data_IF_386719791852
#
_entry.id   IF_386719791852
#
_cell.length_a   1.000
_cell.length_b   1.000
_cell.length_c   1.000
_cell.angle_alpha   90.00
_cell.angle_beta   90.00
_cell.angle_gamma   90.00
#
_symmetry.space_group_name_H-M   'P 1'
#
loop_
_entity.id
_entity.type
_entity.pdbx_description
1 polymer ?
#
# COMPACT_ATOMS: atom_id res chain seq x y z
N UNK A 1 -4.82 12.84 -1.38
CA UNK A 1 -3.86 11.51 -1.92
C UNK A 1 -5.12 10.46 -2.13
N UNK A 2 -5.29 10.10 -3.21
CA UNK A 2 -6.41 8.90 -2.95
C UNK A 2 -6.01 7.60 -3.69
N UNK A 3 -5.87 6.80 -2.97
CA UNK A 3 -5.29 5.43 -3.26
C UNK A 3 -6.25 4.58 -4.00
N UNK A 4 -6.01 3.81 -4.82
CA UNK A 4 -7.06 2.50 -5.79
C UNK A 4 -6.24 1.08 -5.35
N UNK A 5 -7.27 0.49 -5.01
CA UNK A 5 -7.22 -0.84 -4.45
C UNK A 5 -7.44 -1.76 -5.46
N UNK A 6 -6.79 -2.16 -6.38
CA UNK A 6 -6.99 -3.33 -7.11
C UNK A 6 -6.66 -4.54 -6.41
N UNK A 7 -8.03 -5.17 -6.25
CA UNK A 7 -7.84 -6.33 -5.44
C UNK A 7 -7.94 -7.73 -6.97
N UNK A 8 -7.40 -8.69 -6.96
CA UNK A 8 -7.99 -9.61 -7.59
C UNK A 8 -7.79 -11.20 -6.34
N UNK A 9 -8.71 -11.68 -6.46
CA UNK A 9 -8.78 -12.75 -5.63
C UNK A 9 -9.99 -13.99 -5.81
N UNK A 10 -9.63 -15.00 -6.33
CA UNK A 10 -11.43 -15.71 -6.88
C UNK A 10 -12.12 -15.98 -5.85
N UNK A 11 -11.43 -16.59 -4.47
CA UNK A 11 -12.88 -16.74 -3.81
C UNK A 11 -12.51 -15.88 -2.32
N UNK A 12 -12.55 -14.24 -2.44
CA UNK A 12 -12.49 -13.66 -1.25
C UNK A 12 -12.99 -14.09 -0.16
N UNK A 13 -14.52 -14.21 -0.50
CA UNK A 13 -15.85 -14.89 0.31
C UNK A 13 -14.66 -15.98 1.24
N UNK A 14 -14.07 -16.59 1.05
CA UNK A 14 -13.71 -18.13 2.00
C UNK A 14 -11.87 -17.40 2.47
N UNK A 15 -11.82 -16.25 1.92
CA UNK A 15 -10.28 -15.87 2.83
C UNK A 15 -10.57 -15.10 4.14
N UNK A 16 -9.64 -15.65 5.31
CA UNK A 16 -9.72 -14.73 6.40
C UNK A 16 -9.18 -13.56 6.47
N UNK A 17 -7.86 -13.99 5.27
CA UNK A 17 -6.85 -12.96 5.44
C UNK A 17 -7.37 -11.69 4.74
N UNK A 18 -8.15 -11.82 3.53
CA UNK A 18 -8.82 -10.71 2.48
C UNK A 18 -9.78 -10.05 3.68
N UNK A 19 -11.01 -10.48 4.43
CA UNK A 19 -11.85 -10.36 5.44
C UNK A 19 -11.20 -9.81 6.87
N UNK A 20 -10.15 -10.15 6.90
CA UNK A 20 -9.53 -9.03 8.02
C UNK A 20 -9.02 -7.96 7.35
N UNK A 21 -8.28 -7.59 6.35
CA UNK A 21 -8.30 -6.44 5.92
C UNK A 21 -9.07 -5.87 5.56
N UNK A 22 -10.25 -6.28 4.78
CA UNK A 22 -11.20 -4.92 4.53
C UNK A 22 -11.99 -4.66 5.61
N UNK A 23 -11.84 -5.51 6.81
CA UNK A 23 -12.70 -4.47 7.79
C UNK A 23 -11.77 -3.31 8.34
N UNK A 24 -10.47 -3.53 8.19
CA UNK A 24 -9.58 -2.56 8.96
C UNK A 24 -9.16 -1.01 7.53
N UNK A 25 -9.77 -1.60 6.80
CA UNK A 25 -9.64 -0.11 5.63
C UNK A 25 -9.96 1.06 6.15
N UNK A 26 -9.48 2.24 6.02
CA UNK A 26 -9.86 3.59 6.69
C UNK A 26 -11.24 3.97 5.05
N UNK A 27 -12.17 4.80 6.26
CA UNK A 27 -13.45 4.88 5.74
C UNK A 27 -13.05 5.86 4.61
N UNK A 28 -12.20 6.71 4.58
CA UNK A 28 -12.02 8.12 3.49
C UNK A 28 -10.29 7.62 2.90
N UNK A 29 -10.54 8.10 1.48
CA UNK A 29 -9.38 8.42 0.61
C UNK A 29 -9.11 6.73 -0.03
N UNK A 30 -9.33 5.85 0.32
CA UNK A 30 -9.10 4.48 -0.38
C UNK A 30 -10.39 3.92 -0.93
N UNK A 31 -10.24 4.06 -2.58
CA UNK A 31 -11.26 3.20 -3.33
C UNK A 31 -10.97 1.70 -3.32
N UNK A 32 -11.98 0.78 -3.31
CA UNK A 32 -11.95 -0.71 -3.13
C UNK A 32 -12.09 -1.01 -4.60
N UNK A 33 -11.68 -1.93 -5.25
CA UNK A 33 -11.94 -2.28 -6.23
C UNK A 33 -11.60 -3.99 -7.07
N UNK A 34 -12.64 -4.79 -6.74
CA UNK A 34 -12.37 -6.43 -6.74
C UNK A 34 -12.47 -6.82 -7.71
N UNK A 35 -11.54 -7.31 -8.69
CA UNK A 35 -12.14 -7.44 -9.91
C UNK A 35 -13.13 -8.16 -10.36
N UNK A 36 -12.74 -9.75 -9.64
CA UNK A 36 -13.48 -10.86 -10.04
C UNK A 36 -15.58 -10.73 -9.74
N UNK A 37 -15.22 -9.52 -8.42
CA UNK A 37 -17.01 -9.33 -8.38
C UNK A 37 -17.02 -8.41 -9.05
N UNK A 38 -16.31 -7.69 -9.98
CA UNK A 38 -16.91 -6.75 -11.00
C UNK A 38 -16.86 -7.50 -12.01
N UNK A 39 -16.05 -8.50 -12.29
CA UNK A 39 -16.12 -8.97 -13.60
C UNK A 39 -16.63 -10.26 -13.77
N UNK A 40 -17.32 -11.13 -12.98
CA UNK A 40 -17.69 -12.24 -13.26
C UNK A 40 -17.59 -13.48 -14.28
N UNK A 41 -17.68 -12.69 -15.52
CA UNK A 41 -17.73 -12.66 -16.57
C UNK A 41 -16.31 -12.76 -17.33
N UNK A 42 -15.66 -12.12 -16.98
CA UNK A 42 -13.81 -11.79 -17.38
C UNK A 42 -14.42 -10.78 -18.86
N UNK A 43 -15.34 -9.75 -18.46
CA UNK A 43 -15.40 -9.18 -19.54
C UNK A 43 -15.34 -7.61 -18.72
N UNK A 44 -13.90 -7.07 -19.09
CA UNK A 44 -13.46 -6.16 -18.31
C UNK A 44 -13.73 -4.67 -19.33
N UNK A 45 -14.58 -3.78 -18.61
CA UNK A 45 -14.75 -2.26 -18.96
C UNK A 45 -13.77 -1.64 -19.31
N UNK A 46 -12.87 -1.47 -19.73
CA UNK A 46 -12.07 -0.66 -20.42
C UNK A 46 -12.07 0.61 -19.68
N UNK A 47 -12.77 1.19 -20.36
CA UNK A 47 -12.96 2.83 -20.08
C UNK A 47 -13.12 2.87 -18.78
N UNK A 48 -14.30 2.35 -17.84
CA UNK A 48 -14.58 2.58 -16.40
C UNK A 48 -13.02 2.34 -15.83
N UNK A 49 -12.05 1.30 -15.87
CA UNK A 49 -10.70 0.84 -15.16
C UNK A 49 -9.95 2.40 -15.49
N UNK A 50 -10.10 2.64 -16.62
CA UNK A 50 -8.99 4.06 -16.79
C UNK A 50 -9.67 4.97 -16.30
N UNK A 51 -10.67 5.10 -16.21
CA UNK A 51 -11.38 6.41 -15.66
C UNK A 51 -10.58 6.09 -13.86
N UNK A 52 -11.08 5.37 -13.25
CA UNK A 52 -10.29 4.86 -11.86
C UNK A 52 -9.13 5.32 -11.99
N UNK A 53 -8.18 4.75 -12.62
CA UNK A 53 -7.14 5.15 -12.73
C UNK A 53 -6.37 6.32 -12.59
N UNK A 54 -7.34 7.44 -13.05
CA UNK A 54 -6.94 8.93 -13.23
C UNK A 54 -7.20 9.07 -12.28
N UNK A 55 -8.39 9.10 -11.55
CA UNK A 55 -9.25 9.47 -10.17
C UNK A 55 -8.40 9.59 -8.85
N UNK A 56 -6.94 8.55 -9.04
CA UNK A 56 -6.49 8.12 -7.62
C UNK A 56 -5.02 8.46 -8.44
N UNK A 57 -3.99 9.07 -7.16
CA UNK A 57 -2.86 9.29 -7.15
C UNK A 57 -2.04 7.58 -6.65
N UNK A 58 -2.53 6.72 -5.83
CA UNK A 58 -1.63 5.42 -5.80
C UNK A 58 -2.64 4.49 -6.51
N UNK A 59 -1.71 3.50 -6.65
CA UNK A 59 -2.72 2.34 -7.58
C UNK A 59 -1.72 1.13 -6.62
N UNK A 60 -2.43 0.55 -6.28
CA UNK A 60 -1.94 -1.14 -5.77
C UNK A 60 -2.47 -1.82 -5.75
N UNK A 61 -2.03 -2.92 -6.01
CA UNK A 61 -2.29 -4.10 -6.37
C UNK A 61 -2.43 -5.34 -4.96
N UNK A 62 -3.93 -5.70 -4.87
CA UNK A 62 -3.42 -6.73 -4.41
C UNK A 62 -3.77 -8.07 -4.38
N UNK A 63 -2.86 -9.05 -4.57
CA UNK A 63 -3.75 -10.55 -4.65
C UNK A 63 -2.75 -12.02 -4.19
N UNK A 64 -2.89 -12.55 -4.20
CA UNK A 64 -2.11 -14.10 -3.58
C UNK A 64 -1.75 -14.46 -4.75
N UNK A 65 -0.24 -15.08 -4.34
CA UNK A 65 1.06 -15.07 -4.95
C UNK A 65 0.90 -16.66 -5.57
N UNK A 66 0.25 -16.51 -6.58
CA UNK A 66 0.01 -17.92 -7.28
C UNK A 66 1.01 -18.16 -8.05
N UNK A 67 1.77 -19.28 -8.42
CA UNK A 67 3.08 -19.88 -9.24
C UNK A 67 3.64 -18.75 -9.44
N UNK A 68 4.38 -18.26 -8.21
CA UNK A 68 5.02 -16.74 -8.12
C UNK A 68 4.37 -15.53 -9.15
N UNK A 69 3.19 -15.70 -9.07
CA UNK A 69 2.78 -14.53 -10.27
C UNK A 69 1.30 -14.27 -9.49
N UNK A 70 0.43 -12.74 -10.64
CA UNK A 70 -0.72 -12.67 -9.95
C UNK A 70 -1.70 -13.86 -10.54
N UNK A 71 -3.02 -13.77 -10.23
CA UNK A 71 -4.40 -14.45 -10.84
C UNK A 71 -4.45 -13.98 -12.27
N UNK A 72 -4.70 -15.09 -12.77
CA UNK A 72 -5.01 -14.89 -13.99
C UNK A 72 -6.09 -13.44 -14.70
N UNK A 73 -6.99 -13.34 -13.84
CA UNK A 73 -7.80 -11.94 -14.24
C UNK A 73 -6.82 -10.98 -13.91
N UNK A 74 -6.14 -10.56 -12.68
CA UNK A 74 -5.17 -8.97 -12.99
C UNK A 74 -4.25 -8.89 -13.72
N UNK A 75 -3.91 -10.18 -14.92
CA UNK A 75 -2.89 -10.32 -15.61
C UNK A 75 -3.71 -10.24 -17.50
N UNK A 76 -4.96 -10.44 -17.27
CA UNK A 76 -5.70 -9.94 -18.16
C UNK A 76 -6.29 -8.51 -17.75
N UNK A 77 -6.25 -7.82 -16.95
CA UNK A 77 -6.56 -6.76 -16.28
C UNK A 77 -5.61 -5.48 -17.11
N UNK A 78 -4.31 -6.07 -16.80
CA UNK A 78 -3.12 -5.52 -17.21
C UNK A 78 -3.16 -5.13 -19.00
N UNK A 79 -2.97 -6.22 -19.54
CA UNK A 79 -3.12 -6.30 -21.13
C UNK A 79 -4.28 -5.61 -21.80
N UNK A 80 -5.60 -5.95 -21.34
CA UNK A 80 -6.83 -5.41 -21.29
C UNK A 80 -6.89 -3.57 -21.15
N UNK A 81 -6.35 -3.27 -20.24
CA UNK A 81 -6.73 -1.52 -19.39
C UNK A 81 -5.17 -1.12 -19.95
N UNK A 82 -4.26 -1.21 -19.92
CA UNK A 82 -3.06 -0.78 -19.95
C UNK A 82 -2.45 -0.30 -21.66
N UNK A 83 -3.43 0.39 -22.34
CA UNK A 83 -3.21 0.25 -23.59
C UNK A 83 -2.37 1.59 -24.22
N UNK A 84 -1.81 0.95 -25.13
CA UNK A 84 -1.24 2.18 -26.08
C UNK A 84 -1.79 3.56 -26.36
N UNK A 85 -1.31 4.43 -25.94
CA UNK A 85 -1.97 6.12 -25.85
C UNK A 85 -2.83 6.47 -24.68
N UNK A 86 -2.75 5.38 -23.84
CA UNK A 86 -3.35 5.99 -22.45
C UNK A 86 -2.28 5.67 -21.05
N UNK A 87 -1.91 4.46 -21.16
CA UNK A 87 -0.54 3.69 -20.44
C UNK A 87 0.51 4.81 -20.74
N UNK A 88 1.46 3.83 -21.79
CA UNK A 88 2.25 4.25 -22.58
C UNK A 88 2.25 4.46 -24.11
N UNK A 89 3.35 4.85 -24.64
CA UNK A 89 3.78 4.97 -25.92
C UNK A 89 3.68 6.32 -26.25
N UNK A 90 3.73 7.35 -27.72
CA UNK A 90 4.06 8.74 -27.94
C UNK A 90 3.18 9.54 -26.97
N UNK A 91 1.65 9.34 -27.09
CA UNK A 91 0.82 10.01 -26.08
C UNK A 91 -0.27 9.34 -24.80
N UNK A 92 0.62 8.02 -24.34
CA UNK A 92 0.19 7.51 -23.25
C UNK A 92 1.10 7.73 -22.20
N UNK A 93 1.28 8.87 -21.34
CA UNK A 93 1.48 9.35 -20.11
C UNK A 93 0.72 9.57 -19.13
N UNK A 94 -0.64 9.38 -18.82
CA UNK A 94 -2.05 9.73 -17.38
C UNK A 94 -1.50 9.21 -16.75
N UNK A 95 -0.62 7.80 -16.32
CA UNK A 95 -0.06 7.19 -15.37
C UNK A 95 1.14 7.44 -15.05
N UNK A 96 1.66 8.73 -15.79
CA UNK A 96 2.99 9.71 -15.13
C UNK A 96 3.44 9.84 -13.58
N UNK A 97 4.45 9.55 -13.34
CA UNK A 97 4.55 10.33 -11.42
C UNK A 97 3.58 9.55 -10.50
N UNK A 98 2.25 9.07 -10.83
CA UNK A 98 1.59 7.89 -10.17
C UNK A 98 2.65 6.97 -9.32
N UNK A 99 1.76 6.74 -8.28
CA UNK A 99 2.72 5.76 -7.06
C UNK A 99 2.14 4.41 -7.83
N UNK A 100 2.71 2.69 -8.02
CA UNK A 100 2.46 2.04 -7.40
C UNK A 100 3.07 0.76 -7.00
N UNK A 101 2.56 0.20 -6.20
CA UNK A 101 2.57 -0.90 -5.32
C UNK A 101 2.27 -1.97 -5.61
N UNK A 102 2.58 -3.17 -4.30
CA UNK A 102 1.96 -4.50 -4.25
C UNK A 102 1.74 -4.78 -3.22
N UNK A 103 0.69 -5.64 -2.89
CA UNK A 103 0.15 -5.97 -2.03
C UNK A 103 -0.05 -7.71 -1.93
N UNK A 104 1.05 -8.20 -1.49
CA UNK A 104 1.37 -10.11 -2.17
C UNK A 104 1.23 -10.68 -0.68
N UNK A 105 0.05 -11.49 -0.95
CA UNK A 105 0.14 -12.69 0.09
C UNK A 105 0.53 -14.03 -0.58
N UNK A 106 0.93 -14.47 1.01
CA UNK A 106 2.00 -15.95 0.39
C UNK A 106 1.21 -16.93 1.82
N UNK A 107 1.59 -18.61 1.58
CA UNK A 107 1.39 -19.38 2.38
C UNK A 107 2.60 -19.66 3.27
N UNK A 108 4.18 -19.07 2.15
CA UNK A 108 5.33 -19.28 2.36
C UNK A 108 6.18 -18.60 3.52
N UNK A 109 6.59 -18.86 4.32
CA UNK A 109 7.55 -17.61 5.47
C UNK A 109 8.40 -16.72 4.70
N UNK A 110 8.34 -15.90 4.78
CA UNK A 110 9.23 -14.45 4.03
C UNK A 110 10.84 -15.37 3.86
N UNK A 111 11.40 -15.61 5.42
CA UNK A 111 13.08 -16.21 5.04
C UNK A 111 13.08 -17.00 3.91
N UNK A 112 12.00 -18.09 3.44
CA UNK A 112 11.96 -18.87 2.28
C UNK A 112 12.74 -18.18 0.90
N UNK A 113 12.27 -16.88 0.85
CA UNK A 113 12.51 -16.12 -0.07
C UNK A 113 13.99 -15.58 -0.22
N UNK A 114 14.73 -16.32 -0.30
CA UNK A 114 16.15 -15.42 -0.47
C UNK A 114 17.16 -16.60 -1.15
N UNK A 115 18.28 -16.34 -1.73
CA UNK A 115 19.14 -16.94 -2.23
C UNK A 115 19.65 -17.82 -1.05
N UNK A 116 19.67 -19.81 -1.29
CA UNK A 116 20.38 -20.39 -0.97
C UNK A 116 19.29 -21.11 0.08
N UNK A 117 17.95 -20.54 -0.13
CA UNK A 117 16.54 -21.28 0.77
C UNK A 117 15.33 -21.86 -0.16
N UNK A 118 14.21 -22.49 0.02
CA UNK A 118 13.63 -23.44 -0.80
C UNK A 118 12.59 -22.82 -1.86
N UNK A 119 12.41 -21.18 -1.65
CA UNK A 119 11.93 -20.35 -2.72
C UNK A 119 13.51 -19.70 -3.83
N UNK A 120 14.49 -19.79 -3.57
CA UNK A 120 15.67 -19.77 -4.21
C UNK A 120 15.66 -18.23 -4.41
N UNK A 121 14.82 -17.56 -4.76
CA UNK A 121 14.29 -15.88 -4.83
C UNK A 121 13.93 -14.94 -3.87
N UNK A 122 14.76 -13.76 -4.42
CA UNK A 122 13.36 -12.34 -3.31
C UNK A 122 12.54 -12.38 -3.89
N UNK A 123 11.11 -11.73 -3.25
CA UNK A 123 10.27 -11.30 -3.60
C UNK A 123 10.20 -9.82 -4.95
N UNK A 124 11.31 -9.23 -4.33
CA UNK A 124 11.36 -8.24 -5.34
C UNK A 124 11.75 -8.91 -6.40
N UNK A 125 12.35 -10.21 -6.78
CA UNK A 125 12.94 -10.56 -8.15
C UNK A 125 11.61 -11.05 -8.93
N UNK A 126 11.14 -11.68 -7.94
CA UNK A 126 9.49 -12.23 -8.11
C UNK A 126 8.43 -11.01 -8.98
N UNK A 127 8.90 -10.33 -8.36
CA UNK A 127 7.82 -9.48 -8.31
C UNK A 127 8.49 -8.17 -10.14
N UNK A 128 9.37 -8.74 -10.52
CA UNK A 128 10.07 -7.68 -11.80
C UNK A 128 9.57 -7.35 -12.53
N UNK A 129 8.54 -8.12 -13.28
CA UNK A 129 7.32 -8.01 -13.96
C UNK A 129 6.57 -6.70 -14.23
N UNK A 130 5.79 -7.05 -12.68
CA UNK A 130 5.27 -5.69 -12.30
C UNK A 130 5.88 -4.24 -11.85
N UNK A 131 7.54 -4.54 -11.61
CA UNK A 131 8.78 -3.02 -11.88
C UNK A 131 8.46 -2.71 -12.88
N UNK A 132 8.85 -3.78 -13.90
CA UNK A 132 9.11 -2.88 -15.38
C UNK A 132 7.77 -2.74 -15.94
N UNK A 133 6.50 -3.01 -15.66
CA UNK A 133 5.04 -1.91 -16.20
C UNK A 133 5.02 -1.03 -15.43
N UNK A 134 5.27 -1.13 -14.41
CA UNK A 134 5.25 0.53 -13.42
C UNK A 134 6.62 1.37 -14.28
N UNK A 135 7.72 0.72 -14.82
CA UNK A 135 8.58 1.52 -15.01
C UNK A 135 7.95 2.29 -17.27
N UNK A 136 7.15 1.23 -16.97
CA UNK A 136 6.85 1.33 -18.59
C UNK A 136 6.07 2.88 -18.64
N UNK A 137 5.31 2.49 -17.76
CA UNK A 137 4.00 3.60 -17.37
C UNK A 137 4.39 4.73 -16.75
N UNK A 138 5.97 4.86 -16.83
CA UNK A 138 6.12 6.23 -15.84
C UNK A 138 5.93 6.68 -14.07
N UNK A 139 5.76 5.13 -13.45
CA UNK A 139 4.79 5.24 -12.38
C UNK A 139 6.13 5.09 -11.40
N UNK A 140 5.86 5.56 -10.41
CA UNK A 140 6.64 5.40 -8.75
C UNK A 140 6.52 4.14 -8.53
N UNK A 141 7.62 2.98 -8.26
CA UNK A 141 7.63 1.74 -7.94
C UNK A 141 7.68 1.67 -6.31
N UNK A 142 6.66 1.51 -5.22
CA UNK A 142 6.93 1.25 -4.29
C UNK A 142 7.46 0.09 -4.07
N UNK A 143 7.62 -0.09 -2.14
CA UNK A 143 8.48 -1.66 -1.82
C UNK A 143 7.02 -2.44 -1.48
N UNK A 144 7.46 -3.57 -2.27
CA UNK A 144 6.40 -4.72 -1.95
C UNK A 144 6.19 -4.93 -0.51
N UNK A 145 4.97 -4.48 -0.21
CA UNK A 145 4.18 -5.30 1.32
C UNK A 145 3.68 -6.57 1.29
N UNK A 146 4.82 -7.56 1.28
CA UNK A 146 4.35 -9.05 1.68
C UNK A 146 3.66 -9.20 3.31
N UNK A 147 2.71 -9.99 3.10
CA UNK A 147 1.58 -10.94 3.47
C UNK A 147 2.07 -12.34 4.17
N UNK A 148 2.99 -12.75 4.97
CA UNK A 148 3.75 -14.13 5.00
C UNK A 148 2.71 -14.98 5.65
N UNK A 149 2.43 -15.64 5.41
CA UNK A 149 1.65 -16.87 6.43
C UNK A 149 0.55 -16.32 7.30
N UNK A 150 0.02 -15.48 6.95
CA UNK A 150 -1.50 -14.47 7.78
C UNK A 150 -2.45 -15.45 8.90
N UNK A 151 -2.57 -16.59 8.50
CA UNK A 151 -3.13 -17.51 9.41
C UNK A 151 -2.29 -18.25 10.36
N UNK A 152 -0.89 -17.97 10.49
CA UNK A 152 -0.40 -18.55 11.33
C UNK A 152 0.38 -17.27 12.42
N UNK A 153 0.06 -15.83 11.88
CA UNK A 153 0.60 -15.26 12.66
C UNK A 153 -0.83 -14.98 14.50
N UNK A 154 0.20 -14.55 15.25
CA UNK A 154 -0.81 -14.17 16.83
C UNK A 154 -0.79 -12.86 16.28
N UNK A 155 -2.11 -12.46 17.32
CA UNK A 155 -2.84 -11.45 17.61
C UNK A 155 -2.21 -10.04 17.57
N UNK A 156 -1.16 -10.17 17.85
CA UNK A 156 0.06 -8.73 18.44
C UNK A 156 0.69 -8.32 16.56
N UNK A 157 0.98 -9.75 16.48
CA UNK A 157 1.89 -9.80 14.59
C UNK A 157 0.52 -9.27 13.57
N UNK A 158 -0.74 -9.44 13.84
CA UNK A 158 -1.94 -9.10 12.94
C UNK A 158 -2.16 -7.95 13.01
N UNK A 159 -1.97 -7.41 14.17
CA UNK A 159 -2.27 -5.91 14.36
C UNK A 159 -1.03 -5.28 13.92
N UNK A 160 0.18 -5.49 14.45
CA UNK A 160 1.34 -4.78 13.71
C UNK A 160 1.44 -4.80 12.25
N UNK A 161 0.82 -5.67 11.20
CA UNK A 161 0.39 -6.34 9.96
C UNK A 161 -0.39 -4.84 9.55
N UNK A 162 -1.99 -5.05 10.49
CA UNK A 162 -2.89 -4.03 10.32
C UNK A 162 -2.06 -2.53 10.12
N UNK A 163 -1.59 -1.86 10.82
CA UNK A 163 -0.85 -0.94 11.62
C UNK A 163 0.09 -1.11 9.94
N UNK A 164 0.59 -1.38 8.98
CA UNK A 164 1.49 -1.26 8.59
C UNK A 164 0.83 -1.56 6.83
N UNK A 165 -0.11 -2.10 6.81
CA UNK A 165 -1.57 -2.27 6.09
C UNK A 165 -2.03 -1.27 5.80
N UNK A 166 -2.34 -0.35 6.56
CA UNK A 166 -2.77 1.22 6.59
C UNK A 166 -2.06 1.95 6.20
N UNK A 167 -0.47 2.04 6.52
CA UNK A 167 0.06 3.09 6.19
C UNK A 167 0.79 3.22 4.88
N UNK A 168 0.35 1.71 4.40
CA UNK A 168 1.34 1.73 2.72
C UNK A 168 -0.25 2.21 2.09
N UNK A 169 -1.11 2.19 2.46
CA UNK A 169 -2.69 2.69 1.59
C UNK A 169 -2.82 4.16 1.78
N UNK A 170 -2.21 5.04 3.04
CA UNK A 170 -2.88 6.28 3.57
C UNK A 170 -1.77 7.37 3.54
N UNK A 171 0.08 6.82 4.11
CA UNK A 171 1.34 7.89 4.34
C UNK A 171 1.36 7.83 2.71
N UNK A 172 2.07 8.80 3.19
CA UNK A 172 2.44 9.80 1.88
C UNK A 172 3.28 9.03 1.26
N UNK A 173 4.35 8.80 0.15
CA UNK A 173 5.56 8.14 0.13
C UNK A 173 6.84 9.24 0.21
N UNK A 174 7.18 9.92 1.68
CA UNK A 174 7.72 10.54 1.93
C UNK A 174 8.23 9.51 3.56
N UNK A 175 9.54 9.21 3.04
CA UNK A 175 10.24 8.66 4.59
C UNK A 175 10.27 9.07 5.55
N UNK A 176 10.73 10.64 5.29
CA UNK A 176 10.77 11.57 6.45
C UNK A 176 9.93 11.07 7.41
N UNK A 177 11.33 11.35 8.96
CA UNK A 177 10.44 11.54 10.28
C UNK A 177 8.96 12.24 9.86
N UNK A 178 9.35 13.65 9.95
CA UNK A 178 7.83 14.52 9.65
C UNK A 178 6.90 14.14 9.10
N UNK A 179 6.80 13.28 7.83
CA UNK A 179 5.65 12.31 7.25
C UNK A 179 5.29 11.23 7.91
N UNK A 180 6.08 10.77 8.49
CA UNK A 180 5.45 9.64 9.98
C UNK A 180 5.11 9.96 10.82
N UNK A 181 5.36 11.05 11.60
CA UNK A 181 4.66 11.82 12.85
C UNK A 181 3.78 12.31 12.57
N UNK A 182 3.64 12.93 11.30
CA UNK A 182 2.17 13.49 11.08
C UNK A 182 0.85 12.66 10.93
N UNK A 183 1.49 11.76 9.98
CA UNK A 183 0.20 10.40 9.77
C UNK A 183 0.17 9.84 11.02
N UNK A 184 0.98 9.43 11.90
CA UNK A 184 0.53 8.96 13.21
C UNK A 184 -0.45 10.03 14.02
N UNK A 185 -0.12 11.01 13.99
CA UNK A 185 -0.97 12.22 14.50
C UNK A 185 -2.78 11.79 14.33
N UNK A 186 -2.35 11.85 12.74
CA UNK A 186 -3.73 11.83 12.49
C UNK A 186 -4.35 10.82 12.39
N UNK A 187 -3.87 9.23 12.82
CA UNK A 187 -4.53 8.12 12.48
C UNK A 187 -5.29 8.14 14.01
N UNK A 188 -4.31 8.76 15.41
CA UNK A 188 -4.26 8.89 16.46
C UNK A 188 -5.70 9.41 16.85
N UNK A 189 -6.00 10.82 15.99
CA UNK A 189 -7.04 11.70 16.00
C UNK A 189 -8.09 11.33 15.19
N UNK A 190 -8.16 10.33 14.49
CA UNK A 190 -9.24 9.97 13.75
C UNK A 190 -9.63 8.39 14.25
N UNK A 191 -8.83 7.75 14.82
CA UNK A 191 -9.22 6.33 15.73
C UNK A 191 -9.55 6.68 17.08
N UNK A 192 -8.36 7.05 17.96
CA UNK A 192 -8.19 7.68 18.71
C UNK A 192 -9.61 8.04 19.78
N UNK A 193 -11.10 8.55 18.71
CA UNK A 193 -12.09 9.08 19.29
C UNK A 193 -13.18 7.61 19.27
N UNK A 194 -13.06 6.89 18.43
CA UNK A 194 -14.35 5.91 18.37
C UNK A 194 -14.31 4.92 18.84
N UNK A 195 -13.49 4.42 19.66
CA UNK A 195 -12.98 2.97 20.85
C UNK A 195 -12.79 2.96 21.90
N UNK A 196 -12.09 4.37 22.45
CA UNK A 196 -10.91 4.58 23.30
C UNK A 196 -11.99 5.36 24.64
N UNK A 197 -11.72 5.37 25.91
CA UNK A 197 -11.88 5.59 27.27
C UNK A 197 -11.86 7.41 27.43
N UNK A 198 -12.18 8.53 27.65
CA UNK A 198 -11.58 9.28 28.09
C UNK A 198 -10.29 9.61 28.70
N UNK A 199 -9.88 8.89 29.36
CA UNK A 199 -8.70 8.31 30.04
C UNK A 199 -7.31 7.94 28.83
N UNK A 200 -8.00 7.54 27.82
CA UNK A 200 -6.83 7.13 26.84
C UNK A 200 -6.98 8.54 25.50
N UNK A 201 -8.36 9.43 25.46
CA UNK A 201 -8.16 10.49 24.93
C UNK A 201 -7.51 11.55 25.17
N UNK A 202 -7.50 11.38 26.79
CA UNK A 202 -6.64 12.81 27.28
C UNK A 202 -5.11 12.06 27.06
N UNK A 203 -4.36 10.94 27.18
CA UNK A 203 -3.14 10.15 26.87
C UNK A 203 -2.84 10.55 25.08
N UNK A 204 -3.71 10.06 24.54
CA UNK A 204 -3.35 10.72 23.18
C UNK A 204 -3.26 11.56 22.98
N UNK A 205 -4.21 12.53 23.23
CA UNK A 205 -3.65 14.46 23.38
C UNK A 205 -2.38 14.32 24.02
N UNK A 206 -1.94 14.05 25.08
CA UNK A 206 -0.66 14.52 25.66
C UNK A 206 0.35 13.57 24.67
N UNK A 207 0.48 12.39 24.15
CA UNK A 207 1.50 12.20 23.21
C UNK A 207 1.30 12.88 21.91
N UNK A 208 0.38 13.22 21.78
CA UNK A 208 0.03 14.39 20.36
C UNK A 208 1.21 15.84 20.77
N UNK A 209 0.67 16.24 21.88
CA UNK A 209 1.79 17.55 22.09
C UNK A 209 3.02 17.31 22.35
N UNK A 210 3.23 16.36 23.17
CA UNK A 210 5.00 15.75 23.56
C UNK A 210 5.68 15.14 21.93
N UNK A 211 5.10 14.80 20.92
CA UNK A 211 5.47 14.23 19.45
C UNK A 211 5.69 16.60 18.78
N UNK A 212 4.62 17.04 19.28
CA UNK A 212 5.06 18.17 18.21
C UNK A 212 6.02 19.32 18.97
N UNK A 213 6.20 19.12 20.62
CA UNK A 213 7.19 19.40 21.58
C UNK A 213 8.96 18.66 20.54
N UNK A 214 8.80 18.09 20.59
CA UNK A 214 10.01 16.97 20.56
C UNK A 214 10.55 17.15 18.85
N UNK A 215 9.24 17.62 17.87
CA UNK A 215 9.78 17.92 16.61
C UNK A 215 10.23 19.63 16.50
N UNK A 216 9.62 20.57 17.08
CA UNK A 216 10.62 21.77 17.20
C UNK A 216 11.96 22.00 17.71
N UNK A 217 12.12 21.06 18.97
CA UNK A 217 13.79 20.84 19.54
C UNK A 217 14.65 20.48 18.34
N UNK A 218 13.95 19.48 18.02
CA UNK A 218 14.54 18.68 16.31
C UNK A 218 15.12 19.90 15.38
N UNK A 219 14.00 20.86 15.24
CA UNK A 219 14.30 21.68 14.04
C UNK A 219 14.78 22.95 14.32
N UNK A 220 15.41 23.12 15.64
CA UNK A 220 16.50 24.31 16.36
C UNK A 220 17.17 23.64 16.43
N UNK A 221 17.76 21.83 16.68
CA UNK A 221 18.67 21.74 17.13
C UNK A 221 19.43 21.70 15.25
N UNK A 222 18.90 21.53 13.75
CA UNK A 222 18.89 21.38 13.00
C UNK A 222 19.65 22.97 12.23
N UNK A 223 18.58 24.00 12.76
CA UNK A 223 18.72 24.94 12.40
C UNK A 223 20.67 25.42 13.04
N UNK A 224 20.56 25.04 13.85
CA UNK A 224 21.94 25.06 14.84
C UNK A 224 23.25 24.37 14.39
N UNK A 225 23.10 23.34 13.87
CA UNK A 225 23.91 22.66 12.96
C UNK A 225 24.14 23.27 11.29
N UNK A 226 23.02 24.24 11.09
CA UNK A 226 23.63 24.66 9.88
C UNK A 226 24.14 25.93 9.98
N UNK A 227 24.11 26.45 11.18
CA UNK A 227 24.87 27.35 11.39
C UNK A 227 26.41 27.20 11.28
N UNK A 228 26.70 26.39 12.01
CA UNK A 228 28.17 26.02 12.42
C UNK A 228 28.45 25.25 10.98
N UNK A 229 27.78 25.07 10.36
CA UNK A 229 28.50 24.80 8.82
C UNK A 229 29.24 25.94 8.32
N UNK A 230 28.17 26.73 8.59
CA UNK A 230 28.60 28.71 7.54
C UNK A 230 30.06 28.71 8.36
N UNK A 231 30.41 28.48 9.37
CA UNK A 231 31.86 28.97 10.14
C UNK A 231 33.26 28.11 9.67
#
# INVERSE_FOLDING_TARGET
MRTLLIISHPSIADSHTQRFLWESLPEEGVSWHHLEKEYPSNQIDIQKEQTLLLEHDRILFQFPLYWYSSPPLLKQWQDEVLTEGFAYGKTGNLLTGKEFGLIVTTGVHERAYQAGREEKFTIPELMRPFEAVANKCGMIYLPVLLLARFDYLSESEKKALLIRYRQYLTNQNDDSLVAREQWFKQELRTYGKKDFSEEDQQLIELLIEQMEENREQLDDLLFTLQELEEL
#
